data_IF_833214680956
#
_entry.id   IF_833214680956
#
_cell.length_a   1.000
_cell.length_b   1.000
_cell.length_c   1.000
_cell.angle_alpha   90.00
_cell.angle_beta   90.00
_cell.angle_gamma   90.00
#
_symmetry.space_group_name_H-M   'P 1'
#
loop_
_entity.id
_entity.type
_entity.pdbx_description
1 polymer ?
#
# COMPACT_ATOMS: atom_id res chain seq x y z
N UNK A 1 26.04 -58.26 55.09
CA UNK A 1 27.34 -57.84 55.27
C UNK A 1 26.83 -56.15 54.79
N UNK A 2 26.54 -55.02 55.42
CA UNK A 2 27.17 -53.52 54.75
C UNK A 2 26.48 -53.13 53.17
N UNK A 3 25.15 -52.44 53.29
CA UNK A 3 25.31 -50.69 53.52
C UNK A 3 25.84 -49.85 52.69
N UNK A 4 25.25 -48.99 52.56
CA UNK A 4 25.23 -47.80 51.65
C UNK A 4 25.06 -47.48 49.90
N UNK A 5 23.87 -46.65 49.56
CA UNK A 5 23.64 -45.15 49.15
C UNK A 5 24.67 -45.12 47.96
N UNK A 6 23.81 -43.78 47.08
CA UNK A 6 22.76 -43.30 47.16
C UNK A 6 22.67 -42.38 45.64
N UNK A 7 21.68 -41.60 45.77
CA UNK A 7 21.27 -40.88 44.04
C UNK A 7 21.59 -40.75 42.47
N UNK A 8 21.27 -40.93 41.80
CA UNK A 8 21.56 -40.13 40.37
C UNK A 8 21.58 -38.79 40.15
N UNK A 9 22.33 -38.53 39.10
CA UNK A 9 21.94 -38.28 38.18
C UNK A 9 22.70 -37.01 36.93
N UNK A 10 21.47 -37.26 35.57
CA UNK A 10 21.68 -36.32 34.57
C UNK A 10 22.15 -36.20 32.91
N UNK A 11 21.62 -36.34 32.35
CA UNK A 11 21.91 -36.03 30.57
C UNK A 11 22.72 -34.73 30.42
N UNK A 12 23.24 -35.32 29.17
CA UNK A 12 24.22 -34.44 28.72
C UNK A 12 23.63 -33.84 26.94
N UNK A 13 23.16 -32.60 27.14
CA UNK A 13 22.26 -32.06 25.93
C UNK A 13 23.67 -30.98 25.20
N UNK A 14 24.00 -31.22 24.34
CA UNK A 14 24.93 -30.43 23.34
C UNK A 14 23.83 -29.10 22.94
N UNK A 15 24.48 -27.97 23.51
CA UNK A 15 24.53 -26.87 22.52
C UNK A 15 24.51 -27.09 20.94
N UNK A 16 23.78 -25.96 20.61
CA UNK A 16 24.20 -25.45 19.10
C UNK A 16 24.40 -23.72 19.53
N UNK A 17 25.40 -23.91 18.89
CA UNK A 17 25.95 -22.44 18.58
C UNK A 17 25.25 -21.30 17.68
N UNK A 18 24.63 -20.54 17.85
CA UNK A 18 24.23 -19.45 17.12
C UNK A 18 24.82 -17.93 17.25
N UNK A 19 25.65 -18.11 16.84
CA UNK A 19 26.41 -16.79 16.13
C UNK A 19 25.83 -15.18 16.47
N UNK A 20 25.60 -14.79 17.50
CA UNK A 20 26.35 -13.37 17.19
C UNK A 20 25.07 -11.90 17.22
N UNK A 21 24.49 -12.34 18.54
CA UNK A 21 23.34 -11.32 19.09
C UNK A 21 24.01 -11.05 20.62
N UNK A 22 24.07 -9.92 20.73
CA UNK A 22 24.69 -9.85 22.30
C UNK A 22 23.27 -10.29 23.17
N UNK A 23 23.81 -10.88 23.91
CA UNK A 23 22.80 -11.65 25.05
C UNK A 23 22.13 -10.64 26.02
N UNK A 24 21.87 -9.61 25.82
CA UNK A 24 20.81 -8.71 26.70
C UNK A 24 20.01 -8.68 25.08
N UNK A 25 19.99 -8.83 24.19
CA UNK A 25 19.12 -8.56 22.65
C UNK A 25 18.56 -10.25 22.43
N UNK A 26 19.27 -11.36 22.80
CA UNK A 26 19.17 -12.51 22.64
C UNK A 26 18.12 -12.86 23.31
N UNK A 27 17.63 -12.49 24.41
CA UNK A 27 16.58 -12.53 25.51
C UNK A 27 15.44 -11.61 25.27
N UNK A 28 15.66 -11.02 24.21
CA UNK A 28 14.47 -10.13 23.99
C UNK A 28 13.06 -10.89 22.04
N UNK A 29 13.90 -11.61 21.53
CA UNK A 29 13.49 -11.82 20.76
C UNK A 29 12.60 -13.58 20.60
N UNK A 30 13.13 -14.56 21.86
CA UNK A 30 12.45 -15.45 21.98
C UNK A 30 11.59 -15.13 23.52
N UNK A 31 10.16 -14.47 22.79
CA UNK A 31 9.25 -13.68 23.67
C UNK A 31 8.25 -15.08 24.31
N UNK A 32 9.26 -16.14 25.14
CA UNK A 32 8.51 -16.98 26.32
C UNK A 32 7.74 -16.66 27.33
N UNK A 33 7.21 -15.48 27.83
CA UNK A 33 7.15 -15.39 28.91
C UNK A 33 6.67 -16.11 29.76
N UNK A 34 7.43 -16.15 31.07
CA UNK A 34 7.13 -17.08 32.28
C UNK A 34 6.28 -16.28 33.22
N UNK A 35 5.73 -17.49 33.86
CA UNK A 35 4.43 -16.68 34.89
C UNK A 35 5.58 -15.69 35.91
N UNK A 36 6.84 -16.06 35.93
CA UNK A 36 7.61 -14.82 37.03
C UNK A 36 7.36 -13.91 36.12
N UNK A 37 7.55 -13.64 35.32
CA UNK A 37 7.67 -11.88 33.95
C UNK A 37 6.33 -11.56 34.61
N UNK A 38 5.23 -12.45 34.27
CA UNK A 38 3.75 -11.72 34.00
C UNK A 38 3.26 -11.36 35.75
N UNK A 39 4.19 -11.83 36.84
CA UNK A 39 4.02 -11.81 38.06
C UNK A 39 4.90 -10.52 38.20
N UNK A 40 6.39 -10.47 37.93
CA UNK A 40 6.98 -8.90 37.60
C UNK A 40 6.33 -7.72 37.44
N UNK A 41 6.15 -7.94 36.33
CA UNK A 41 5.07 -6.51 35.45
C UNK A 41 3.27 -6.36 36.09
N UNK A 42 3.27 -7.49 37.02
CA UNK A 42 2.30 -7.12 37.88
C UNK A 42 2.34 -6.23 39.02
N UNK A 43 3.55 -7.09 39.80
CA UNK A 43 4.31 -6.14 40.95
C UNK A 43 4.46 -4.83 40.71
N UNK A 44 5.14 -4.81 39.56
CA UNK A 44 6.00 -3.21 38.92
C UNK A 44 4.59 -1.87 38.74
N UNK A 45 3.87 -3.03 37.88
CA UNK A 45 2.39 -1.90 38.49
C UNK A 45 1.85 -1.55 39.48
N UNK A 46 1.20 -2.58 40.10
CA UNK A 46 1.02 -2.16 41.50
C UNK A 46 2.24 -1.45 42.49
N UNK A 47 3.35 -1.91 42.39
CA UNK A 47 4.54 -0.89 42.87
C UNK A 47 4.62 0.67 42.80
N UNK A 48 3.97 0.72 40.61
CA UNK A 48 3.92 2.42 40.48
C UNK A 48 3.07 3.12 40.77
N UNK A 49 2.11 2.16 41.82
CA UNK A 49 0.91 2.91 42.36
C UNK A 49 1.35 3.41 44.24
N UNK A 50 2.38 2.69 44.66
CA UNK A 50 2.40 2.72 46.18
C UNK A 50 4.13 3.38 46.44
N UNK A 51 3.84 4.68 47.02
CA UNK A 51 5.23 5.58 47.09
C UNK A 51 5.95 5.00 48.35
N UNK A 52 6.08 3.52 48.39
CA UNK A 52 6.70 3.15 49.56
C UNK A 52 7.64 1.89 49.67
N UNK A 53 7.52 1.28 47.91
CA UNK A 53 8.32 0.21 47.35
C UNK A 53 9.90 0.47 47.24
N UNK A 54 10.85 -0.37 47.62
CA UNK A 54 12.27 -0.35 46.90
C UNK A 54 12.13 -0.46 45.66
N UNK A 55 12.89 -0.42 44.45
CA UNK A 55 13.29 -0.51 42.79
C UNK A 55 14.02 -1.82 42.95
N UNK A 56 12.95 -2.83 41.93
CA UNK A 56 13.89 -3.54 40.98
C UNK A 56 13.73 -2.75 39.96
N UNK A 57 14.54 -3.12 38.58
CA UNK A 57 14.86 -2.89 37.61
C UNK A 57 13.37 -2.79 36.69
N UNK A 58 12.52 -2.45 36.87
CA UNK A 58 11.52 -2.30 36.24
C UNK A 58 11.11 -0.77 35.55
N UNK A 59 10.74 -0.63 34.28
CA UNK A 59 10.22 0.50 33.55
C UNK A 59 8.75 1.08 34.35
N UNK A 60 8.62 2.49 34.23
CA UNK A 60 7.74 2.91 35.17
C UNK A 60 5.92 2.29 33.75
N UNK A 61 5.00 2.00 34.41
CA UNK A 61 4.01 1.80 33.63
C UNK A 61 4.02 2.52 32.64
N UNK A 62 4.21 4.51 32.83
CA UNK A 62 4.04 4.90 31.74
C UNK A 62 5.16 5.31 30.36
N UNK A 63 6.06 4.51 30.73
CA UNK A 63 6.99 4.11 29.62
C UNK A 63 6.79 2.79 28.87
N UNK A 64 6.23 1.97 29.89
CA UNK A 64 5.65 1.01 29.13
C UNK A 64 4.34 1.39 28.15
N UNK A 65 3.71 1.85 28.64
CA UNK A 65 2.51 1.74 27.62
C UNK A 65 2.94 2.95 26.23
N UNK A 66 3.83 4.15 26.49
CA UNK A 66 4.91 4.41 25.48
C UNK A 66 5.62 3.88 24.66
N UNK A 67 5.99 2.70 25.17
CA UNK A 67 6.85 1.76 24.22
C UNK A 67 5.77 1.21 23.17
N UNK A 68 4.33 0.08 23.99
CA UNK A 68 3.72 -0.35 23.33
C UNK A 68 2.75 0.32 22.52
N UNK A 69 2.69 2.16 22.17
CA UNK A 69 1.88 3.06 21.23
C UNK A 69 2.56 2.77 20.17
N UNK A 70 4.23 2.46 20.25
CA UNK A 70 5.16 2.03 18.90
C UNK A 70 5.48 0.83 18.41
N UNK A 71 4.73 -0.01 18.96
CA UNK A 71 4.91 -1.97 18.76
C UNK A 71 4.20 -1.81 17.29
N UNK A 72 4.81 -2.77 16.56
CA UNK A 72 4.35 -3.02 15.45
C UNK A 72 2.83 -3.73 15.37
N UNK A 73 1.82 -3.44 14.75
CA UNK A 73 0.65 -3.67 15.05
C UNK A 73 -0.14 -5.33 14.71
N UNK A 74 0.98 -6.12 14.01
CA UNK A 74 1.01 -7.48 14.20
C UNK A 74 1.03 -8.22 15.36
N UNK A 75 1.94 -7.53 16.29
CA UNK A 75 2.15 -7.80 17.96
C UNK A 75 1.24 -7.28 19.17
N UNK A 76 0.51 -6.84 18.58
CA UNK A 76 -0.32 -6.09 19.63
C UNK A 76 -1.63 -6.96 20.53
N UNK A 77 -2.12 -8.05 19.47
CA UNK A 77 -3.21 -8.71 20.19
C UNK A 77 -2.14 -9.77 21.47
N UNK A 78 -1.02 -10.43 20.60
CA UNK A 78 -0.28 -11.10 21.68
C UNK A 78 0.21 -10.31 23.23
N UNK A 79 0.62 -8.84 23.11
CA UNK A 79 0.67 -8.44 24.49
C UNK A 79 -0.33 -8.18 25.14
N UNK A 80 -2.13 -7.54 24.41
CA UNK A 80 -3.43 -7.97 25.17
C UNK A 80 -3.44 -9.35 25.84
N UNK A 81 -2.46 -10.17 25.55
CA UNK A 81 -2.46 -11.48 26.29
C UNK A 81 -1.78 -11.44 27.78
N UNK A 82 -0.70 -10.82 27.99
CA UNK A 82 0.10 -10.66 28.85
C UNK A 82 -0.28 -9.97 30.43
N UNK A 83 -1.25 -9.32 30.35
CA UNK A 83 -1.81 -8.89 31.49
C UNK A 83 -3.22 -7.79 31.29
N UNK A 84 -3.70 -8.03 32.50
CA UNK A 84 -5.06 -6.97 32.68
C UNK A 84 -4.61 -5.50 32.14
N UNK A 85 -3.79 -4.67 32.64
CA UNK A 85 -3.38 -3.56 32.54
C UNK A 85 -3.26 -3.15 30.93
N UNK A 86 -2.07 -3.75 30.42
CA UNK A 86 -1.80 -3.49 28.98
C UNK A 86 -3.50 -4.12 27.81
N UNK A 87 -4.27 -5.31 28.59
CA UNK A 87 -5.55 -5.47 27.95
C UNK A 87 -6.63 -3.97 27.97
N UNK A 88 -6.39 -3.30 29.25
CA UNK A 88 -7.52 -1.96 29.68
C UNK A 88 -6.71 -0.95 28.66
N UNK A 89 -5.66 -0.91 28.76
CA UNK A 89 -4.99 -0.17 28.05
C UNK A 89 -4.98 0.04 26.25
N UNK A 90 -4.47 -1.40 25.82
CA UNK A 90 -4.72 -1.74 24.20
C UNK A 90 -6.47 -1.12 23.97
N UNK A 91 -7.41 -1.71 24.65
CA UNK A 91 -8.64 -1.78 24.69
C UNK A 91 -9.13 -0.17 24.46
N UNK A 92 -8.38 0.90 25.09
CA UNK A 92 -8.75 2.33 24.99
C UNK A 92 -7.32 2.95 24.50
N UNK A 93 -6.48 3.88 25.01
CA UNK A 93 -5.39 4.33 24.74
C UNK A 93 -4.73 4.27 23.60
N UNK A 94 -4.02 3.02 23.44
CA UNK A 94 -3.28 2.83 22.66
C UNK A 94 -4.34 2.51 21.32
N UNK A 95 -4.97 1.75 21.19
CA UNK A 95 -5.99 1.68 20.44
C UNK A 95 -6.61 2.90 19.47
N UNK A 96 -6.86 4.12 20.40
CA UNK A 96 -7.24 5.32 20.03
C UNK A 96 -5.77 5.80 19.03
N UNK A 97 -4.78 6.01 19.82
CA UNK A 97 -3.33 6.35 18.95
C UNK A 97 -3.38 5.44 17.74
N UNK A 98 -3.62 4.15 17.69
CA UNK A 98 -3.36 3.75 16.57
C UNK A 98 -4.56 4.71 15.09
N UNK A 99 -5.56 4.73 16.02
CA UNK A 99 -6.41 4.92 15.13
C UNK A 99 -6.53 6.37 14.56
N UNK A 100 -5.64 7.49 15.53
CA UNK A 100 -5.11 8.21 14.56
C UNK A 100 -4.03 8.46 13.70
N UNK A 101 -3.52 7.22 13.65
CA UNK A 101 -2.26 7.10 12.39
C UNK A 101 -2.94 6.04 11.47
N UNK A 102 -4.60 5.79 11.49
CA UNK A 102 -5.36 4.81 10.31
C UNK A 102 -5.67 6.10 9.50
N UNK A 103 -5.44 5.60 8.25
CA UNK A 103 -6.00 6.05 6.37
C UNK A 103 -6.87 4.71 6.45
N UNK A 104 -7.81 5.62 5.45
CA UNK A 104 -9.04 4.54 4.76
C UNK A 104 -8.61 4.99 3.02
N UNK A 105 -8.28 3.80 2.53
CA UNK A 105 -8.02 4.29 0.92
C UNK A 105 -9.12 3.57 0.32
N UNK A 106 -9.77 4.10 -0.29
CA UNK A 106 -10.57 3.89 -1.74
C UNK A 106 -10.35 3.75 -2.79
N UNK A 107 -10.59 2.46 -3.44
CA UNK A 107 -10.08 1.85 -4.53
C UNK A 107 -11.14 1.89 -5.54
N UNK A 108 -10.87 2.79 -6.83
CA UNK A 108 -11.74 2.90 -7.69
C UNK A 108 -11.58 1.74 -8.68
N UNK A 109 -11.12 0.85 -8.69
CA UNK A 109 -10.80 0.00 -9.70
C UNK A 109 -9.49 -0.21 -10.57
N UNK A 110 -9.57 -1.10 -11.33
CA UNK A 110 -8.15 -1.29 -12.38
C UNK A 110 -8.49 -0.63 -13.30
N UNK A 111 -6.93 -0.52 -14.00
CA UNK A 111 -6.88 0.06 -15.36
C UNK A 111 -7.64 -0.88 -16.45
N UNK A 112 -7.86 -1.93 -16.18
CA UNK A 112 -9.11 -2.66 -17.02
C UNK A 112 -10.40 -2.59 -16.96
N UNK A 113 -10.59 -1.81 -15.56
CA UNK A 113 -12.43 -2.00 -15.58
C UNK A 113 -12.94 -1.03 -16.57
N UNK A 114 -13.84 -1.14 -17.33
CA UNK A 114 -15.02 -0.56 -18.21
C UNK A 114 -14.69 0.89 -17.83
N UNK A 115 -15.01 1.18 -16.41
CA UNK A 115 -14.69 3.07 -16.27
C UNK A 115 -13.63 3.58 -16.24
N UNK A 116 -12.30 2.78 -16.31
CA UNK A 116 -10.79 3.71 -16.21
C UNK A 116 -10.11 3.00 -17.38
N UNK A 117 -11.00 2.34 -18.07
CA UNK A 117 -9.84 1.93 -19.25
C UNK A 117 -9.87 3.03 -20.33
N UNK A 118 -10.86 4.12 -20.33
CA UNK A 118 -10.74 4.86 -21.28
C UNK A 118 -9.82 6.29 -20.86
N UNK A 119 -9.35 6.23 -19.95
CA UNK A 119 -8.88 7.06 -18.97
C UNK A 119 -6.96 7.66 -19.60
N UNK A 120 -6.43 8.12 -19.77
CA UNK A 120 -4.98 8.58 -19.76
C UNK A 120 -4.26 7.71 -18.22
N UNK A 121 -2.76 7.21 -18.28
CA UNK A 121 -2.16 7.08 -17.74
C UNK A 121 -2.19 8.06 -16.46
N UNK A 122 -2.05 9.34 -16.75
CA UNK A 122 -1.81 10.60 -15.79
C UNK A 122 -3.32 10.75 -15.08
N UNK A 123 -4.59 10.86 -15.45
CA UNK A 123 -5.68 11.07 -15.39
C UNK A 123 -5.96 9.75 -14.66
N UNK A 124 -5.38 8.57 -14.48
CA UNK A 124 -5.78 7.12 -13.96
C UNK A 124 -5.09 7.03 -12.64
N UNK A 125 -3.66 7.53 -12.64
CA UNK A 125 -3.17 7.69 -11.64
C UNK A 125 -3.54 8.88 -10.25
N UNK A 126 -3.87 9.77 -10.77
CA UNK A 126 -4.74 10.84 -10.35
C UNK A 126 -5.64 10.33 -9.24
N UNK A 127 -6.68 9.77 -10.17
CA UNK A 127 -7.73 9.95 -9.49
C UNK A 127 -8.34 8.09 -9.01
N UNK A 128 -7.87 7.00 -9.46
CA UNK A 128 -8.02 5.43 -9.26
C UNK A 128 -8.02 5.73 -7.70
N UNK A 129 -7.46 6.17 -6.75
CA UNK A 129 -7.34 6.28 -5.01
C UNK A 129 -7.86 7.32 -4.31
N UNK A 130 -8.94 7.20 -3.64
CA UNK A 130 -9.75 8.04 -2.24
C UNK A 130 -9.02 7.79 -1.25
N UNK A 131 -7.99 8.54 -0.69
CA UNK A 131 -7.65 8.89 0.70
C UNK A 131 -8.46 9.48 1.48
N UNK A 132 -9.24 9.01 2.69
CA UNK A 132 -9.39 9.83 3.70
C UNK A 132 -8.97 9.32 5.17
N UNK A 133 -8.65 10.91 5.88
CA UNK A 133 -7.69 10.83 6.92
C UNK A 133 -8.78 10.84 8.34
N UNK A 134 -8.26 10.16 9.38
CA UNK A 134 -8.82 10.48 10.72
C UNK A 134 -8.97 11.70 11.03
N UNK A 135 -10.34 12.53 11.30
CA UNK A 135 -11.04 13.34 11.76
C UNK A 135 -11.00 13.46 13.44
N UNK A 136 -12.63 13.19 13.60
CA UNK A 136 -12.48 13.32 14.52
C UNK A 136 -13.10 11.53 15.29
N UNK A 137 -13.39 11.67 16.68
CA UNK A 137 -14.67 10.28 17.25
C UNK A 137 -15.92 11.10 17.96
N UNK A 138 -16.98 10.12 17.49
CA UNK A 138 -18.32 10.70 17.72
C UNK A 138 -19.41 9.56 18.36
N UNK A 139 -20.31 10.04 19.44
CA UNK A 139 -21.33 9.15 19.66
C UNK A 139 -22.57 9.15 18.26
N UNK A 140 -23.70 8.25 18.90
CA UNK A 140 -24.62 7.62 18.10
C UNK A 140 -25.79 8.70 17.90
N UNK A 141 -25.47 10.02 18.64
CA UNK A 141 -26.77 11.09 18.89
C UNK A 141 -26.00 12.31 18.73
N UNK A 142 -24.75 12.44 18.19
CA UNK A 142 -24.05 13.85 18.29
C UNK A 142 -24.86 14.71 16.92
N UNK A 143 -25.79 14.78 16.32
CA UNK A 143 -26.35 15.47 15.71
C UNK A 143 -27.23 16.45 16.44
N UNK A 144 -26.85 17.99 16.48
CA UNK A 144 -27.36 19.10 16.53
C UNK A 144 -28.27 19.21 17.76
N UNK A 145 -28.33 18.20 18.99
CA UNK A 145 -29.94 18.42 20.05
C UNK A 145 -29.32 18.57 21.10
N UNK A 146 -28.13 18.44 21.35
CA UNK A 146 -27.84 18.32 23.08
C UNK A 146 -26.85 19.51 23.72
N UNK A 147 -26.60 20.54 23.61
CA UNK A 147 -25.74 21.81 23.62
C UNK A 147 -26.24 21.60 25.94
N UNK A 148 -26.86 20.49 25.87
CA UNK A 148 -26.98 20.20 27.53
C UNK A 148 -26.60 18.93 28.06
N UNK A 149 -25.33 18.35 27.55
CA UNK A 149 -24.66 17.56 28.06
C UNK A 149 -23.54 17.95 28.66
N UNK A 150 -23.52 18.89 29.81
CA UNK A 150 -22.53 18.82 30.95
C UNK A 150 -23.01 17.61 32.02
N UNK A 151 -21.65 17.19 32.48
CA UNK A 151 -21.13 15.99 33.47
C UNK A 151 -21.38 14.69 33.49
N UNK A 152 -20.88 14.22 32.79
CA UNK A 152 -19.76 12.95 32.56
C UNK A 152 -18.32 13.00 31.80
N UNK A 153 -17.24 13.47 32.62
CA UNK A 153 -16.38 13.51 31.40
C UNK A 153 -16.07 11.85 31.17
N UNK A 154 -16.59 11.47 29.82
CA UNK A 154 -16.55 10.07 29.45
C UNK A 154 -14.66 10.23 28.58
N UNK A 155 -14.02 9.20 28.77
CA UNK A 155 -12.79 9.39 27.98
C UNK A 155 -12.74 9.49 26.53
N UNK A 156 -12.44 10.44 25.90
CA UNK A 156 -12.22 10.24 24.45
C UNK A 156 -12.44 9.18 23.61
N UNK A 157 -12.10 8.08 23.64
CA UNK A 157 -11.73 6.61 23.46
C UNK A 157 -13.43 5.92 23.57
N UNK A 158 -14.18 6.40 24.16
CA UNK A 158 -15.62 5.89 24.77
C UNK A 158 -16.32 5.90 23.59
N UNK A 159 -16.28 6.89 22.35
CA UNK A 159 -17.56 7.63 21.40
C UNK A 159 -17.62 5.86 20.80
N UNK A 160 -18.42 5.86 19.87
CA UNK A 160 -18.57 4.36 18.93
C UNK A 160 -17.95 4.59 17.64
N UNK A 161 -17.71 5.91 17.14
CA UNK A 161 -17.57 5.67 15.91
C UNK A 161 -16.57 7.41 15.19
N UNK A 162 -15.61 6.55 14.31
CA UNK A 162 -14.74 7.65 14.10
C UNK A 162 -15.42 8.60 12.64
N UNK A 163 -15.16 9.47 12.60
CA UNK A 163 -15.07 10.52 11.24
C UNK A 163 -13.77 10.20 10.45
N UNK A 164 -13.54 9.80 9.51
CA UNK A 164 -12.69 10.05 8.29
C UNK A 164 -13.34 11.04 7.35
N UNK A 165 -12.25 12.04 7.21
CA UNK A 165 -12.55 13.00 6.14
C UNK A 165 -11.81 12.86 4.42
N UNK A 166 -12.40 12.68 3.41
CA UNK A 166 -11.33 12.67 2.09
C UNK A 166 -11.11 14.23 1.93
N UNK A 167 -9.69 13.89 1.57
CA UNK A 167 -9.32 15.70 0.95
C UNK A 167 -9.62 16.15 0.13
N UNK A 168 -9.73 17.65 0.00
CA UNK A 168 -9.95 17.90 -1.73
C UNK A 168 -9.17 17.94 -2.88
N UNK A 169 -7.62 17.52 -2.76
CA UNK A 169 -6.96 16.90 -3.43
C UNK A 169 -7.69 15.90 -4.73
N UNK A 170 -8.70 14.92 -4.63
CA UNK A 170 -9.05 14.17 -5.10
C UNK A 170 -10.35 14.75 -5.97
N UNK A 171 -10.96 16.13 -5.47
CA UNK A 171 -12.00 16.76 -6.12
C UNK A 171 -11.49 16.92 -7.33
N UNK A 172 -10.09 17.83 -6.82
CA UNK A 172 -9.50 19.08 -7.54
C UNK A 172 -8.70 18.17 -9.15
N UNK A 173 -8.34 16.99 -8.67
CA UNK A 173 -7.49 16.24 -9.93
C UNK A 173 -8.96 15.79 -10.82
N UNK A 174 -10.26 15.25 -9.88
CA UNK A 174 -11.41 15.03 -11.01
C UNK A 174 -11.82 16.20 -11.87
N UNK A 175 -12.03 17.69 -11.29
CA UNK A 175 -12.06 18.56 -12.02
C UNK A 175 -11.44 19.44 -12.85
N UNK A 176 -9.71 19.08 -12.70
CA UNK A 176 -8.60 19.36 -14.00
C UNK A 176 -8.77 18.19 -14.55
N UNK A 177 -9.11 17.25 -14.84
CA UNK A 177 -9.33 16.34 -15.57
C UNK A 177 -10.33 16.21 -16.58
N UNK A 178 -11.48 16.69 -15.94
CA UNK A 178 -12.96 16.25 -16.55
C UNK A 178 -13.26 17.65 -17.46
N UNK A 179 -12.03 18.48 -17.52
CA UNK A 179 -12.44 19.87 -18.31
C UNK A 179 -11.56 19.37 -19.94
N UNK A 180 -10.67 18.33 -19.96
CA UNK A 180 -9.68 17.49 -20.63
C UNK A 180 -10.01 15.89 -21.66
N UNK A 181 -10.63 15.38 -20.76
CA UNK A 181 -11.54 14.04 -20.49
C UNK A 181 -12.96 13.28 -20.65
N UNK A 182 -13.22 12.54 -21.46
CA UNK A 182 -14.08 12.04 -21.32
C UNK A 182 -14.35 11.16 -20.08
N UNK A 183 -14.09 12.05 -18.92
CA UNK A 183 -14.30 11.04 -17.75
C UNK A 183 -15.62 10.88 -16.81
N UNK A 184 -15.76 9.46 -16.67
CA UNK A 184 -17.07 9.52 -15.83
C UNK A 184 -17.49 10.51 -14.85
N UNK A 185 -18.34 10.97 -14.69
CA UNK A 185 -18.93 11.90 -12.89
C UNK A 185 -18.40 11.11 -12.02
N UNK A 186 -18.11 12.19 -11.16
CA UNK A 186 -17.74 12.05 -10.25
C UNK A 186 -18.70 11.11 -9.07
N UNK A 187 -19.98 11.42 -9.37
CA UNK A 187 -20.43 10.70 -8.67
C UNK A 187 -20.80 8.93 -9.17
N UNK A 188 -20.52 8.75 -10.61
CA UNK A 188 -20.29 7.17 -10.53
C UNK A 188 -18.93 6.78 -10.49
N UNK A 189 -17.94 7.42 -10.74
CA UNK A 189 -16.78 6.96 -10.27
C UNK A 189 -17.03 6.37 -8.14
N UNK A 190 -17.28 7.32 -7.61
CA UNK A 190 -17.62 7.21 -6.40
C UNK A 190 -18.78 5.95 -5.72
N UNK A 191 -19.69 6.02 -6.82
CA UNK A 191 -20.27 4.70 -6.70
C UNK A 191 -19.66 3.45 -6.66
N UNK A 192 -18.35 3.20 -6.88
CA UNK A 192 -17.57 2.23 -6.53
C UNK A 192 -16.81 1.83 -5.55
N UNK A 193 -17.04 2.49 -4.74
CA UNK A 193 -16.72 2.58 -3.12
C UNK A 193 -17.90 1.90 -2.50
N UNK A 194 -19.23 2.00 -2.44
CA UNK A 194 -20.06 1.14 -2.28
C UNK A 194 -19.96 0.06 -1.62
N UNK A 195 -19.78 -0.24 -0.27
CA UNK A 195 -19.67 -1.56 -0.10
C UNK A 195 -20.93 -2.23 -0.24
N UNK A 196 -22.15 -2.04 -0.33
CA UNK A 196 -23.10 -2.95 -0.47
C UNK A 196 -23.57 -2.38 -2.06
N UNK A 197 -23.47 -3.64 -2.59
CA UNK A 197 -23.25 -4.33 -4.09
C UNK A 197 -24.11 -5.34 -4.45
N UNK A 198 -25.10 -5.03 -5.47
CA UNK A 198 -25.39 -6.55 -5.80
C UNK A 198 -24.58 -7.41 -6.13
N UNK A 199 -24.73 -8.38 -6.06
CA UNK A 199 -24.02 -9.72 -6.49
C UNK A 199 -22.78 -10.21 -7.68
N UNK A 200 -22.52 -9.15 -8.09
CA UNK A 200 -21.35 -9.46 -9.39
C UNK A 200 -20.08 -8.73 -8.83
N UNK A 201 -20.11 -8.00 -7.44
CA UNK A 201 -18.69 -7.74 -6.97
C UNK A 201 -17.77 -8.44 -6.24
N UNK A 202 -18.45 -9.51 -5.90
CA UNK A 202 -17.45 -10.53 -4.38
C UNK A 202 -16.07 -10.53 -4.28
N UNK A 203 -15.50 -10.23 -3.41
CA UNK A 203 -14.50 -10.43 -3.48
C UNK A 203 -13.60 -8.53 -3.61
N UNK A 204 -14.25 -7.90 -4.73
CA UNK A 204 -13.57 -6.75 -5.34
C UNK A 204 -13.08 -6.05 -4.10
N UNK A 205 -12.34 -5.33 -4.05
CA UNK A 205 -11.56 -4.64 -2.90
C UNK A 205 -12.42 -3.19 -3.15
N UNK A 206 -12.65 -2.80 -2.32
CA UNK A 206 -13.17 -1.36 -2.62
C UNK A 206 -12.61 0.20 -1.70
N UNK A 207 -12.59 -0.88 -0.27
CA UNK A 207 -11.80 0.20 0.81
C UNK A 207 -10.76 -0.91 1.15
N UNK A 208 -9.62 -0.30 1.60
CA UNK A 208 -8.32 -0.99 1.99
C UNK A 208 -8.18 0.29 3.54
N UNK A 209 -7.84 -0.38 4.71
CA UNK A 209 -7.30 0.17 5.61
C UNK A 209 -5.87 -0.31 6.05
N UNK A 210 -5.12 1.13 5.64
CA UNK A 210 -3.93 1.48 5.74
C UNK A 210 -3.53 1.92 7.47
N UNK A 211 -2.27 0.89 8.17
CA UNK A 211 -1.76 1.87 9.64
C UNK A 211 -0.60 1.35 9.82
N UNK A 212 0.41 2.65 9.96
CA UNK A 212 1.43 2.33 9.60
C UNK A 212 1.78 1.95 8.11
N UNK A 213 2.97 0.58 8.45
CA UNK A 213 3.71 -0.17 6.90
C UNK A 213 2.19 -1.14 6.87
N UNK A 214 1.40 -1.42 7.28
CA UNK A 214 -0.07 -2.59 7.58
C UNK A 214 -1.32 -1.88 6.60
N UNK A 215 -1.04 -2.62 5.24
CA UNK A 215 -2.26 -2.74 4.55
C UNK A 215 -3.33 -3.87 4.37
N UNK A 216 -4.45 -3.63 4.38
CA UNK A 216 -5.67 -4.91 4.27
C UNK A 216 -6.65 -4.45 3.91
N UNK A 217 -7.41 -5.15 3.20
CA UNK A 217 -9.19 -5.20 3.43
C UNK A 217 -9.53 -4.76 4.32
N UNK A 218 -10.55 -3.57 4.46
CA UNK A 218 -11.45 -2.71 5.50
C UNK A 218 -12.48 -4.12 5.74
N UNK A 219 -13.36 -4.18 4.64
CA UNK A 219 -14.07 -5.16 4.86
C UNK A 219 -14.34 -5.91 3.08
N UNK A 220 -15.01 -7.10 2.77
CA UNK A 220 -15.38 -7.58 1.68
C UNK A 220 -16.43 -7.09 1.47
N UNK A 221 -17.04 -6.78 0.24
CA UNK A 221 -18.06 -6.07 0.39
C UNK A 221 -19.24 -7.34 0.12
N UNK A 222 -20.51 -7.37 0.81
CA UNK A 222 -20.92 -8.78 0.89
C UNK A 222 -22.75 -7.66 0.65
N UNK A 223 -23.88 -8.53 0.76
CA UNK A 223 -24.71 -8.25 0.97
C UNK A 223 -25.65 -7.09 2.11
N UNK A 224 -26.17 -6.31 1.85
CA UNK A 224 -26.47 -5.13 3.06
C UNK A 224 -27.08 -5.94 4.93
N UNK A 225 -26.31 -5.43 5.59
CA UNK A 225 -26.08 -6.02 6.66
C UNK A 225 -25.03 -7.28 7.24
N UNK A 226 -24.54 -7.32 6.45
CA UNK A 226 -22.85 -8.59 6.40
C UNK A 226 -22.27 -7.81 6.80
N UNK A 227 -22.11 -6.62 6.84
CA UNK A 227 -20.85 -5.89 7.07
C UNK A 227 -19.97 -6.87 8.59
N UNK A 228 -18.96 -6.31 9.25
CA UNK A 228 -18.59 -6.49 10.54
C UNK A 228 -18.52 -5.51 11.33
N UNK A 229 -18.84 -4.64 10.44
CA UNK A 229 -19.16 -3.37 11.28
C UNK A 229 -19.60 -2.06 11.05
N UNK A 230 -20.28 -1.31 11.42
CA UNK A 230 -21.39 0.13 10.82
C UNK A 230 -20.01 1.20 9.92
N UNK A 231 -20.87 1.39 8.66
CA UNK A 231 -20.27 2.43 7.70
C UNK A 231 -21.09 3.04 7.41
N UNK A 232 -21.06 4.15 7.47
CA UNK A 232 -21.99 5.05 6.29
C UNK A 232 -21.49 5.95 5.94
N UNK A 233 -21.58 6.40 4.75
CA UNK A 233 -20.33 7.41 3.83
C UNK A 233 -21.80 8.39 3.62
N UNK A 234 -21.13 10.12 3.69
CA UNK A 234 -22.06 11.18 3.31
C UNK A 234 -22.15 11.08 1.72
N UNK A 235 -23.18 11.29 1.48
CA UNK A 235 -24.04 11.37 -0.15
C UNK A 235 -22.71 12.33 -1.04
N UNK A 236 -21.96 13.23 -0.65
CA UNK A 236 -20.69 14.08 -0.85
C UNK A 236 -19.86 13.03 -0.78
N UNK A 237 -19.39 12.03 -0.24
CA UNK A 237 -17.95 11.24 -0.26
C UNK A 237 -17.46 11.97 0.52
N UNK A 238 -17.01 13.01 1.24
CA UNK A 238 -16.44 13.79 1.83
C UNK A 238 -16.17 13.51 3.34
N UNK A 239 -17.34 12.00 3.95
CA UNK A 239 -16.84 12.18 4.78
C UNK A 239 -17.44 10.62 5.42
N UNK A 240 -16.23 9.81 5.95
CA UNK A 240 -16.85 8.42 6.17
C UNK A 240 -16.90 8.23 7.88
N UNK A 241 -18.20 7.94 7.93
CA UNK A 241 -18.04 7.40 9.39
C UNK A 241 -18.32 5.79 9.66
N UNK A 242 -17.08 5.44 10.59
CA UNK A 242 -17.05 3.99 11.27
C UNK A 242 -17.20 3.46 12.42
N UNK A 243 -17.86 2.46 12.70
CA UNK A 243 -17.39 2.03 13.76
C UNK A 243 -15.89 1.39 14.24
N UNK A 244 -15.43 2.65 14.78
CA UNK A 244 -13.82 2.21 14.84
C UNK A 244 -12.87 1.01 15.56
N UNK A 245 -13.96 0.69 16.65
CA UNK A 245 -13.49 -0.39 17.37
C UNK A 245 -12.96 -1.69 16.68
N UNK A 246 -14.29 -1.98 16.53
CA UNK A 246 -14.57 -3.39 15.96
C UNK A 246 -13.68 -3.21 13.87
N UNK A 247 -14.11 -2.47 13.47
CA UNK A 247 -12.45 -1.87 12.70
C UNK A 247 -11.44 -2.21 13.20
N UNK A 248 -11.13 -1.84 14.01
CA UNK A 248 -9.58 -1.96 14.48
C UNK A 248 -9.14 -3.38 14.72
N UNK A 249 -10.30 -4.00 15.58
CA UNK A 249 -9.66 -5.25 15.99
C UNK A 249 -10.11 -6.42 14.87
N UNK A 250 -10.57 -6.22 13.98
CA UNK A 250 -11.01 -6.92 12.86
C UNK A 250 -9.42 -6.68 12.20
N UNK A 251 -8.97 -5.50 11.92
CA UNK A 251 -7.71 -5.27 11.52
C UNK A 251 -6.52 -6.03 12.04
N UNK A 252 -6.21 -6.03 13.68
CA UNK A 252 -5.43 -6.56 14.13
C UNK A 252 -5.08 -7.91 14.13
N UNK A 253 -6.21 -8.42 14.18
CA UNK A 253 -6.79 -10.17 13.84
C UNK A 253 -6.13 -10.15 12.65
N UNK A 254 -6.43 -9.70 11.38
CA UNK A 254 -6.29 -10.14 10.29
C UNK A 254 -4.68 -10.00 10.11
N UNK A 255 -3.95 -9.18 10.81
CA UNK A 255 -2.35 -8.58 10.80
C UNK A 255 -2.09 -9.97 11.46
N UNK A 256 -2.28 -10.08 12.21
CA UNK A 256 -1.75 -11.31 13.37
C UNK A 256 -1.71 -12.55 12.66
N UNK A 257 -3.08 -12.97 12.10
CA UNK A 257 -3.52 -14.14 11.11
C UNK A 257 -2.35 -13.99 10.15
N UNK A 258 -1.99 -12.99 9.36
CA UNK A 258 -0.99 -12.57 8.21
C UNK A 258 0.38 -13.21 8.64
N UNK A 259 0.83 -12.57 9.89
CA UNK A 259 2.24 -12.48 10.89
C UNK A 259 2.53 -13.49 10.62
N UNK A 260 1.54 -14.75 11.52
CA UNK A 260 1.57 -16.02 11.68
C UNK A 260 1.75 -17.16 10.74
N UNK A 261 0.92 -16.78 9.41
CA UNK A 261 1.05 -17.58 8.39
C UNK A 261 2.33 -17.26 7.62
N UNK A 262 2.67 -16.01 7.33
CA UNK A 262 4.59 -15.77 6.78
C UNK A 262 5.21 -16.57 7.79
N UNK A 263 5.39 -16.77 8.88
CA UNK A 263 5.87 -17.21 9.62
C UNK A 263 6.01 -18.97 9.76
N UNK A 264 4.99 -19.52 9.76
CA UNK A 264 4.53 -20.95 9.30
C UNK A 264 4.47 -21.36 7.82
N UNK A 265 4.84 -20.38 7.08
CA UNK A 265 4.46 -20.92 5.38
C UNK A 265 5.92 -20.66 4.57
N UNK A 266 6.82 -20.03 5.92
CA UNK A 266 8.11 -19.28 5.15
C UNK A 266 9.10 -20.29 4.53
N UNK A 267 9.09 -21.78 4.58
CA UNK A 267 9.86 -22.42 4.19
C UNK A 267 9.09 -23.45 2.95
N UNK A 268 7.98 -23.08 2.12
CA UNK A 268 7.20 -23.86 1.54
C UNK A 268 7.10 -23.10 0.08
N UNK A 269 7.15 -24.10 -1.03
CA UNK A 269 6.83 -23.64 -2.50
C UNK A 269 5.97 -22.61 -2.03
N UNK A 270 5.93 -21.55 -3.50
CA UNK A 270 5.26 -20.57 -3.45
C UNK A 270 5.08 -20.69 -5.04
N UNK A 271 3.20 -20.11 -5.11
CA UNK A 271 2.88 -20.30 -6.41
C UNK A 271 3.07 -18.60 -7.13
N UNK A 272 2.60 -17.79 -6.28
CA UNK A 272 3.57 -16.36 -7.11
C UNK A 272 4.41 -15.99 -6.29
N UNK A 273 4.19 -15.52 -4.87
CA UNK A 273 5.60 -15.25 -4.20
C UNK A 273 4.91 -15.21 -2.34
N UNK A 274 5.90 -15.52 -1.62
CA UNK A 274 5.68 -15.37 -0.05
C UNK A 274 4.75 -14.39 0.46
N UNK A 275 4.93 -13.15 0.31
CA UNK A 275 3.67 -12.63 0.89
C UNK A 275 2.51 -12.82 0.24
N UNK A 276 2.46 -12.50 -1.32
CA UNK A 276 1.37 -12.51 -1.95
C UNK A 276 0.37 -13.92 -1.93
N UNK A 277 1.07 -14.80 -1.78
CA UNK A 277 0.07 -16.38 -1.32
C UNK A 277 -0.42 -16.05 0.32
N UNK A 278 0.43 -16.00 0.98
CA UNK A 278 -0.34 -15.52 2.57
C UNK A 278 -1.29 -14.86 2.76
N UNK A 279 -1.38 -13.43 2.13
CA UNK A 279 -2.31 -12.58 1.81
C UNK A 279 -3.60 -12.84 0.76
N UNK A 280 -3.39 -13.67 -0.51
CA UNK A 280 -4.56 -14.45 -1.02
C UNK A 280 -5.21 -15.69 -0.01
N UNK A 281 -4.30 -15.95 1.03
CA UNK A 281 -4.92 -17.09 1.67
C UNK A 281 -5.49 -16.52 3.01
N UNK A 282 -5.40 -15.50 3.52
CA UNK A 282 -6.11 -14.92 4.38
C UNK A 282 -7.43 -14.11 3.52
N UNK A 283 -7.04 -13.42 2.42
CA UNK A 283 -8.59 -12.77 1.63
C UNK A 283 -9.32 -13.91 1.60
N UNK A 284 -8.96 -15.42 1.08
CA UNK A 284 -10.19 -16.33 0.87
C UNK A 284 -10.39 -17.13 1.95
N UNK A 285 -9.95 -16.76 3.15
CA UNK A 285 -10.62 -17.27 4.64
C UNK A 285 -11.57 -16.79 4.90
N UNK A 286 -11.05 -14.94 4.70
CA UNK A 286 -11.96 -14.42 5.38
C UNK A 286 -13.45 -14.51 4.50
N UNK A 287 -13.23 -14.34 2.89
CA UNK A 287 -14.16 -14.62 1.86
C UNK A 287 -15.07 -15.76 2.70
N UNK A 288 -14.63 -16.79 2.46
CA UNK A 288 -15.51 -18.21 2.98
C UNK A 288 -15.98 -18.20 4.21
N UNK A 289 -15.00 -17.17 5.28
CA UNK A 289 -16.05 -17.28 6.59
C UNK A 289 -17.04 -16.03 6.69
N UNK A 290 -17.22 -15.24 5.59
CA UNK A 290 -18.11 -14.29 5.23
C UNK A 290 -19.56 -15.05 4.38
N UNK A 291 -19.42 -16.21 3.53
CA UNK A 291 -20.68 -16.74 3.29
C UNK A 291 -21.61 -17.28 3.90
N UNK A 292 -23.00 -17.25 3.20
CA UNK A 292 -24.12 -18.06 3.95
C UNK A 292 -24.43 -19.43 3.03
N UNK A 293 -24.15 -20.15 3.53
CA UNK A 293 -24.26 -21.50 2.63
C UNK A 293 -25.90 -21.48 2.29
N UNK A 294 -26.65 -21.15 2.69
CA UNK A 294 -28.44 -21.18 2.55
C UNK A 294 -28.69 -20.39 1.19
N UNK A 295 -28.13 -19.64 0.92
CA UNK A 295 -27.66 -18.89 -0.36
C UNK A 295 -27.15 -19.23 -1.33
N UNK A 296 -28.34 -19.24 -2.55
CA UNK A 296 -27.66 -19.97 -3.69
C UNK A 296 -25.89 -18.99 -4.26
N UNK A 297 -26.31 -18.14 -4.22
CA UNK A 297 -25.19 -16.88 -4.64
C UNK A 297 -23.98 -17.16 -4.21
N UNK A 298 -24.07 -17.41 -2.77
CA UNK A 298 -22.89 -17.61 -1.80
C UNK A 298 -22.25 -18.92 -2.02
N UNK A 299 -23.34 -19.31 -2.01
CA UNK A 299 -22.90 -21.23 -2.59
C UNK A 299 -21.92 -21.21 -4.37
N UNK A 300 -22.71 -20.43 -4.49
CA UNK A 300 -21.82 -20.35 -6.71
C UNK A 300 -20.43 -19.80 -5.93
N UNK A 301 -20.72 -18.67 -5.33
CA UNK A 301 -19.70 -18.29 -4.56
C UNK A 301 -18.77 -19.27 -3.94
N UNK A 302 -18.49 -19.50 -3.21
CA UNK A 302 -18.01 -20.96 -2.33
C UNK A 302 -17.49 -22.23 -3.54
N UNK A 303 -18.13 -22.45 -4.41
CA UNK A 303 -17.62 -23.15 -5.25
C UNK A 303 -16.42 -22.18 -5.90
N UNK A 304 -16.73 -21.15 -6.56
CA UNK A 304 -15.80 -20.69 -7.49
C UNK A 304 -14.38 -20.33 -6.99
N UNK A 305 -14.12 -20.09 -5.55
CA UNK A 305 -13.17 -20.22 -4.61
C UNK A 305 -12.45 -21.64 -4.88
N UNK A 306 -13.26 -22.95 -4.93
CA UNK A 306 -12.30 -23.35 -5.29
C UNK A 306 -11.63 -24.03 -6.61
N UNK A 307 -12.07 -23.09 -7.45
CA UNK A 307 -11.73 -22.87 -8.72
C UNK A 307 -10.36 -21.90 -8.85
N UNK A 308 -10.37 -21.11 -8.03
CA UNK A 308 -8.89 -19.88 -8.16
C UNK A 308 -7.99 -20.94 -8.10
N UNK A 309 -6.63 -20.32 -8.86
CA UNK A 309 -5.60 -21.21 -8.66
C UNK A 309 -4.58 -21.65 -7.02
N UNK A 310 -4.41 -22.82 -6.74
CA UNK A 310 -4.18 -23.18 -5.68
C UNK A 310 -2.83 -22.54 -5.24
N UNK A 311 -2.27 -21.78 -3.67
CA UNK A 311 -1.14 -21.34 -3.46
C UNK A 311 -0.47 -22.68 -2.86
N UNK A 312 1.07 -21.65 -2.65
CA UNK A 312 2.12 -22.73 -2.13
C UNK A 312 2.42 -23.72 -3.42
N UNK A 313 2.51 -23.36 -4.65
CA UNK A 313 3.01 -24.04 -5.35
C UNK A 313 2.22 -25.47 -6.00
N UNK A 314 1.10 -25.60 -5.46
CA UNK A 314 0.41 -26.79 -5.81
C UNK A 314 -0.27 -26.60 -6.66
N UNK A 315 0.17 -27.04 -7.77
CA UNK A 315 0.00 -27.37 -8.76
C UNK A 315 -0.58 -26.89 -10.39
N UNK A 316 -1.01 -26.79 -11.32
CA UNK A 316 -0.60 -26.74 -12.97
C UNK A 316 -2.07 -25.73 -13.23
N UNK A 317 -2.41 -25.57 -14.96
CA UNK A 317 -3.19 -24.67 -14.91
C UNK A 317 -4.59 -25.00 -14.70
N UNK A 318 -5.46 -24.22 -14.08
CA UNK A 318 -6.68 -24.58 -13.86
C UNK A 318 -7.40 -23.72 -15.46
N UNK A 319 -8.55 -23.70 -15.22
CA UNK A 319 -9.89 -22.72 -16.42
C UNK A 319 -9.74 -21.38 -15.31
N UNK A 320 -9.87 -20.21 -15.85
CA UNK A 320 -10.14 -19.07 -14.86
C UNK A 320 -11.35 -19.29 -14.52
N UNK A 321 -11.17 -19.08 -13.09
CA UNK A 321 -12.42 -18.90 -12.38
C UNK A 321 -12.67 -17.08 -12.68
N UNK A 322 -13.97 -16.54 -12.65
CA UNK A 322 -14.36 -15.24 -12.59
C UNK A 322 -13.60 -14.25 -11.40
N UNK A 323 -13.61 -15.03 -10.39
CA UNK A 323 -12.77 -14.74 -9.23
C UNK A 323 -11.38 -14.81 -9.52
N UNK A 324 -10.73 -15.06 -10.17
CA UNK A 324 -9.37 -15.03 -10.01
C UNK A 324 -8.75 -13.24 -10.96
N UNK A 325 -9.03 -12.75 -11.69
CA UNK A 325 -8.96 -11.55 -12.37
C UNK A 325 -9.21 -10.39 -10.82
N UNK A 326 -10.50 -10.26 -10.02
CA UNK A 326 -11.03 -10.18 -9.02
C UNK A 326 -9.57 -9.98 -7.80
N UNK A 327 -9.39 -11.50 -7.53
CA UNK A 327 -8.23 -11.25 -6.18
C UNK A 327 -7.18 -11.21 -6.60
N UNK A 328 -6.79 -11.15 -8.09
CA UNK A 328 -5.49 -10.91 -8.46
C UNK A 328 -5.30 -9.13 -8.52
N UNK A 329 -6.39 -8.34 -9.11
CA UNK A 329 -6.20 -7.13 -9.30
C UNK A 329 -6.50 -6.38 -7.41
N UNK A 330 -6.95 -7.17 -6.73
CA UNK A 330 -7.11 -6.28 -5.44
C UNK A 330 -5.88 -6.74 -4.56
N UNK A 331 -5.38 -7.84 -4.77
CA UNK A 331 -3.63 -8.32 -4.12
C UNK A 331 -3.20 -7.37 -4.10
N UNK A 332 -2.91 -7.52 -6.01
CA UNK A 332 -1.75 -6.57 -6.52
C UNK A 332 -1.96 -5.22 -5.56
N UNK A 333 -3.10 -3.91 -6.25
CA UNK A 333 -3.52 -3.12 -5.08
C UNK A 333 -2.68 -3.25 -3.64
N UNK A 334 -2.90 -3.82 -3.11
CA UNK A 334 -2.94 -4.24 -2.06
C UNK A 334 -1.10 -4.44 -1.27
N UNK A 335 -0.60 -5.19 -2.17
CA UNK A 335 0.40 -5.53 -1.74
C UNK A 335 1.20 -4.25 -2.18
N UNK A 336 1.27 -3.24 -3.50
CA UNK A 336 1.89 -2.16 -3.85
C UNK A 336 1.18 -1.29 -2.97
N UNK A 337 0.44 -0.86 -2.56
CA UNK A 337 0.06 -0.09 -0.47
C UNK A 337 0.56 -0.52 0.62
N UNK A 338 0.89 -1.91 0.76
CA UNK A 338 1.67 -2.31 1.52
C UNK A 338 3.44 -1.69 1.48
N UNK A 339 3.48 -1.90 0.01
CA UNK A 339 5.22 -1.58 -0.34
C UNK A 339 5.15 -0.05 -0.10
N UNK A 340 4.23 0.80 -1.02
CA UNK A 340 4.35 2.26 -0.73
C UNK A 340 3.81 2.87 0.46
N UNK A 341 3.40 2.24 1.62
CA UNK A 341 2.85 2.57 3.33
C UNK A 341 4.80 1.69 4.09
N UNK A 342 5.26 1.05 3.96
CA UNK A 342 6.81 0.37 4.41
C UNK A 342 7.83 1.44 3.82
N UNK A 343 7.90 2.43 2.71
CA UNK A 343 9.04 3.11 2.16
C UNK A 343 8.99 4.05 3.03
N UNK A 344 10.22 4.60 3.27
CA UNK A 344 10.67 5.77 3.81
C UNK A 344 10.27 7.07 2.95
N UNK A 345 10.14 8.57 3.86
CA UNK A 345 10.10 9.18 2.75
C UNK A 345 11.27 10.08 1.90
N UNK A 346 12.72 9.42 2.03
CA UNK A 346 13.66 9.77 1.65
C UNK A 346 13.41 8.70 -0.18
N UNK A 347 13.12 7.37 0.45
CA UNK A 347 13.20 6.59 -1.05
C UNK A 347 11.96 7.06 -1.66
N UNK A 348 10.81 7.06 -1.58
CA UNK A 348 9.86 7.88 -2.32
C UNK A 348 10.08 9.32 -2.72
N UNK A 349 11.08 10.21 -2.33
CA UNK A 349 11.01 11.44 -2.69
C UNK A 349 12.62 10.65 -3.68
N UNK A 350 13.51 9.88 -3.45
CA UNK A 350 14.43 9.16 -4.57
C UNK A 350 13.86 8.50 -5.86
N UNK A 351 12.62 7.97 -5.80
CA UNK A 351 11.96 7.36 -6.53
C UNK A 351 11.34 8.43 -7.60
N UNK A 352 11.04 9.43 -6.82
CA UNK A 352 10.33 10.63 -7.56
C UNK A 352 10.92 11.47 -8.33
N UNK A 353 12.42 11.82 -7.83
CA UNK A 353 13.69 12.17 -8.44
C UNK A 353 14.05 11.12 -9.84
N UNK A 354 13.53 9.79 -9.36
CA UNK A 354 14.50 9.47 -10.32
C UNK A 354 13.19 9.36 -11.70
N UNK A 355 12.01 9.13 -11.30
CA UNK A 355 11.42 9.58 -12.25
C UNK A 355 11.40 10.72 -13.06
N UNK A 356 11.66 11.78 -12.75
CA UNK A 356 11.85 12.86 -13.14
C UNK A 356 13.05 13.35 -14.23
N UNK A 357 13.96 12.45 -13.51
CA UNK A 357 15.54 12.32 -14.13
C UNK A 357 15.34 11.64 -15.44
N UNK A 358 14.45 10.12 -15.39
CA UNK A 358 14.19 9.61 -16.67
C UNK A 358 13.33 10.08 -17.88
N UNK A 359 12.47 11.04 -17.18
CA UNK A 359 11.56 11.77 -18.20
C UNK A 359 12.17 12.62 -18.85
N UNK A 360 13.27 13.53 -18.30
CA UNK A 360 13.95 14.78 -18.71
C UNK A 360 15.07 13.97 -19.78
N UNK A 361 15.48 12.96 -19.28
CA UNK A 361 15.93 12.45 -20.36
C UNK A 361 15.54 11.88 -21.36
N UNK A 362 14.40 11.29 -21.70
CA UNK A 362 13.67 10.72 -22.78
C UNK A 362 12.85 12.10 -23.33
N UNK A 363 12.97 13.05 -22.81
CA UNK A 363 12.50 14.35 -23.53
C UNK A 363 13.93 14.79 -24.46
N UNK A 364 14.84 14.92 -23.88
CA UNK A 364 16.26 14.92 -24.61
C UNK A 364 16.48 14.12 -25.25
N UNK A 365 16.16 12.81 -25.32
CA UNK A 365 16.39 12.30 -26.89
C UNK A 365 15.74 12.48 -27.58
N UNK A 366 14.29 12.68 -27.28
CA UNK A 366 13.32 13.31 -28.49
C UNK A 366 13.49 14.29 -28.87
N UNK A 367 14.03 15.28 -28.28
CA UNK A 367 13.89 16.55 -28.98
C UNK A 367 15.11 15.81 -30.33
N UNK A 368 16.39 15.87 -29.61
CA UNK A 368 17.73 15.52 -30.30
C UNK A 368 16.73 14.70 -31.61
N UNK A 369 16.52 13.61 -30.89
CA UNK A 369 15.40 12.71 -32.85
C UNK A 369 14.80 13.99 -33.61
N UNK A 370 14.08 14.28 -33.27
CA UNK A 370 13.17 15.68 -33.67
C UNK A 370 14.36 16.23 -34.59
N UNK A 371 15.61 16.84 -33.96
CA UNK A 371 16.28 17.89 -34.92
C UNK A 371 17.11 17.32 -35.64
N UNK A 372 17.67 15.42 -35.56
CA UNK A 372 18.04 14.81 -36.77
C UNK A 372 17.51 14.50 -38.10
N UNK A 373 15.75 14.30 -37.42
CA UNK A 373 15.00 14.15 -38.31
C UNK A 373 14.80 14.99 -39.33
N UNK A 374 14.43 16.65 -38.56
CA UNK A 374 14.16 17.92 -39.56
C UNK A 374 15.77 17.91 -40.20
N UNK A 375 17.00 17.96 -39.91
CA UNK A 375 18.52 18.02 -40.75
C UNK A 375 18.52 16.77 -41.73
N UNK A 376 17.71 15.82 -41.62
CA UNK A 376 18.11 14.68 -42.32
C UNK A 376 16.80 14.86 -43.85
N UNK A 377 15.85 15.45 -43.37
CA UNK A 377 15.32 16.43 -44.45
C UNK A 377 15.44 17.61 -45.64
N UNK A 378 16.42 17.94 -45.18
CA UNK A 378 17.40 19.09 -45.41
C UNK A 378 18.15 18.80 -46.55
N UNK A 379 18.82 17.77 -45.72
CA UNK A 379 19.98 17.27 -46.64
C UNK A 379 19.90 16.20 -47.44
N UNK A 380 18.89 15.42 -47.13
CA UNK A 380 18.60 14.39 -47.91
C UNK A 380 17.72 14.62 -48.69
N UNK A 381 17.52 14.16 -50.18
CA UNK A 381 16.33 14.08 -50.97
C UNK A 381 15.67 12.55 -51.00
N UNK A 382 14.78 12.63 -50.24
CA UNK A 382 14.13 11.23 -49.71
C UNK A 382 14.50 9.84 -50.97
N UNK A 383 15.24 8.71 -50.80
CA UNK A 383 15.42 7.39 -51.69
C UNK A 383 14.97 6.68 -50.44
N UNK A 384 13.97 5.45 -51.09
CA UNK A 384 13.62 4.69 -50.12
C UNK A 384 14.22 3.38 -48.92
N UNK A 385 15.64 4.05 -49.06
CA UNK A 385 16.55 3.65 -47.68
C UNK A 385 16.18 4.18 -46.25
N UNK A 386 15.55 4.96 -46.47
CA UNK A 386 15.51 6.27 -45.37
C UNK A 386 14.75 5.30 -43.95
N UNK A 387 14.66 4.05 -43.86
CA UNK A 387 13.59 3.69 -42.23
C UNK A 387 14.02 3.13 -41.45
N UNK A 388 15.98 3.05 -41.98
CA UNK A 388 17.01 2.31 -40.72
C UNK A 388 17.00 3.18 -39.37
N UNK A 389 16.77 4.68 -39.50
CA UNK A 389 16.96 5.47 -38.48
C UNK A 389 15.68 5.76 -37.25
N UNK A 390 14.76 5.27 -38.22
CA UNK A 390 13.36 5.50 -37.45
C UNK A 390 13.22 4.61 -36.59
N UNK A 391 14.01 3.36 -36.16
CA UNK A 391 13.78 2.23 -35.70
C UNK A 391 14.77 2.74 -34.44
N UNK A 392 16.07 3.07 -34.77
CA UNK A 392 16.96 3.22 -33.16
C UNK A 392 15.94 4.49 -32.21
N UNK A 393 15.49 5.56 -32.74
CA UNK A 393 14.32 6.56 -32.30
C UNK A 393 13.59 5.61 -31.49
N UNK A 394 12.91 4.65 -32.19
CA UNK A 394 11.61 3.52 -31.58
C UNK A 394 12.27 3.05 -30.62
N UNK A 395 13.33 1.75 -30.78
CA UNK A 395 14.05 0.90 -29.61
C UNK A 395 14.78 1.74 -28.60
N UNK A 396 14.94 2.88 -28.15
CA UNK A 396 14.65 4.21 -27.09
C UNK A 396 13.48 4.30 -26.52
N UNK A 397 12.75 3.60 -27.41
CA UNK A 397 11.31 4.67 -27.01
C UNK A 397 10.12 4.02 -27.27
N UNK A 398 10.86 2.26 -26.82
CA UNK A 398 9.75 1.18 -27.35
C UNK A 398 9.82 0.08 -26.24
N UNK A 399 10.79 0.56 -25.05
CA UNK A 399 10.68 -0.11 -23.85
C UNK A 399 9.35 0.70 -22.94
N UNK A 400 7.97 -0.32 -22.89
CA UNK A 400 7.12 -0.70 -22.75
C UNK A 400 6.48 0.33 -21.43
N UNK A 401 6.00 1.37 -21.94
CA UNK A 401 5.07 2.34 -21.43
C UNK A 401 5.12 1.97 -19.66
N UNK A 402 6.13 2.67 -19.04
CA UNK A 402 6.66 2.68 -18.11
C UNK A 402 5.72 3.42 -17.44
N UNK A 403 5.14 2.62 -16.23
CA UNK A 403 4.18 3.14 -15.09
C UNK A 403 4.55 4.36 -14.81
N UNK A 404 3.81 5.66 -14.73
CA UNK A 404 4.40 6.84 -14.29
C UNK A 404 4.37 6.58 -13.03
N UNK A 405 4.28 5.99 -11.75
CA UNK A 405 4.37 5.93 -10.94
C UNK A 405 5.43 4.94 -10.22
N UNK A 406 6.15 5.44 -9.72
CA UNK A 406 7.31 4.57 -9.73
C UNK A 406 7.70 3.83 -8.66
N UNK A 407 6.48 3.61 -7.54
CA UNK A 407 6.44 3.13 -6.57
C UNK A 407 6.46 1.66 -7.23
N UNK A 408 5.21 2.15 -8.57
CA UNK A 408 5.02 0.35 -9.12
C UNK A 408 6.20 -0.36 -9.77
N UNK A 409 7.23 0.45 -10.28
CA UNK A 409 8.54 -0.29 -10.87
C UNK A 409 8.62 -1.89 -10.34
N UNK A 410 9.09 -2.51 -11.50
CA UNK A 410 9.61 -3.57 -10.57
C UNK A 410 11.45 -3.20 -10.83
N UNK A 411 11.84 -4.21 -9.30
CA UNK A 411 13.10 -3.40 -9.01
C UNK A 411 14.10 -3.82 -10.53
N UNK A 412 13.79 -4.76 -10.91
CA UNK A 412 14.50 -5.19 -12.25
C UNK A 412 15.01 -3.64 -13.74
N UNK A 413 13.53 -2.92 -13.38
CA UNK A 413 12.85 -1.79 -14.28
C UNK A 413 13.80 -0.90 -13.46
N UNK A 414 13.44 -0.68 -12.31
CA UNK A 414 14.31 0.45 -11.30
C UNK A 414 15.68 0.75 -11.49
N UNK A 415 16.54 -0.73 -11.53
CA UNK A 415 17.92 -1.00 -11.44
C UNK A 415 18.24 -0.14 -13.08
N UNK A 416 17.53 -0.74 -14.41
CA UNK A 416 17.72 -0.65 -15.78
C UNK A 416 17.56 1.03 -15.71
N UNK A 417 16.82 1.79 -15.00
CA UNK A 417 16.32 3.13 -15.23
C UNK A 417 17.63 3.82 -14.34
N UNK A 418 18.18 3.58 -13.58
CA UNK A 418 18.81 4.14 -12.44
C UNK A 418 20.46 3.96 -13.45
N UNK A 419 20.69 2.87 -14.10
CA UNK A 419 21.78 2.77 -14.87
C UNK A 419 21.97 3.95 -16.40
N UNK A 420 20.82 4.07 -17.27
CA UNK A 420 20.19 4.92 -18.01
C UNK A 420 20.31 6.26 -17.54
N UNK A 421 19.86 6.57 -16.46
CA UNK A 421 19.74 8.10 -15.61
C UNK A 421 21.06 7.84 -15.42
N UNK A 422 21.82 7.15 -15.21
CA UNK A 422 23.55 7.75 -14.44
C UNK A 422 24.47 7.75 -16.01
N UNK A 423 24.11 7.05 -17.02
CA UNK A 423 24.65 7.47 -18.50
C UNK A 423 24.48 8.57 -18.67
N UNK A 424 22.97 9.19 -18.86
CA UNK A 424 22.53 10.17 -19.10
C UNK A 424 23.26 11.42 -18.74
N UNK A 425 23.08 11.47 -17.19
CA UNK A 425 23.97 12.63 -16.80
C UNK A 425 25.18 12.48 -16.71
N UNK A 426 25.81 11.26 -17.10
CA UNK A 426 27.40 11.62 -17.26
C UNK A 426 27.74 12.02 -18.80
N UNK A 427 26.70 12.12 -20.08
CA UNK A 427 26.80 11.95 -21.09
C UNK A 427 25.62 13.81 -21.49
N UNK A 428 25.25 14.39 -20.65
CA UNK A 428 24.42 15.20 -20.49
C UNK A 428 25.14 16.03 -21.37
N UNK A 429 26.21 16.85 -21.00
CA UNK A 429 26.88 17.93 -21.69
C UNK A 429 27.19 17.39 -23.10
N UNK A 430 27.37 16.41 -23.30
CA UNK A 430 28.00 16.27 -24.90
C UNK A 430 27.03 16.24 -25.99
N UNK A 431 25.34 16.17 -24.89
CA UNK A 431 23.71 15.74 -25.97
C UNK A 431 23.55 17.65 -26.09
N UNK A 432 24.00 17.85 -24.97
CA UNK A 432 23.97 19.82 -25.03
C UNK A 432 24.23 19.98 -25.90
N UNK A 433 25.39 19.53 -25.75
CA UNK A 433 26.16 20.27 -27.53
C UNK A 433 25.91 19.95 -28.80
N UNK A 434 25.73 18.65 -28.94
CA UNK A 434 25.25 17.62 -29.78
C UNK A 434 24.05 18.54 -30.54
N UNK A 435 23.34 18.87 -29.29
CA UNK A 435 21.65 19.49 -29.89
C UNK A 435 22.52 21.23 -30.41
N UNK A 436 23.03 21.68 -29.62
CA UNK A 436 23.55 23.29 -30.25
C UNK A 436 24.02 23.37 -31.67
N UNK A 437 24.83 22.30 -31.62
CA UNK A 437 25.65 22.13 -33.12
C UNK A 437 24.74 21.92 -34.11
N UNK A 438 23.64 20.81 -33.74
CA UNK A 438 22.61 20.56 -34.70
C UNK A 438 21.52 21.66 -34.90
N UNK A 439 20.85 22.37 -34.15
CA UNK A 439 19.97 23.54 -34.13
C UNK A 439 20.90 24.70 -34.65
N UNK A 440 22.13 24.80 -34.66
CA UNK A 440 23.54 26.45 -35.40
C UNK A 440 23.36 25.81 -36.85
N UNK A 441 23.58 23.97 -37.27
CA UNK A 441 23.34 23.88 -38.20
C UNK A 441 22.37 23.90 -39.15
N UNK A 442 20.65 24.00 -38.58
CA UNK A 442 19.58 23.95 -39.19
C UNK A 442 19.23 25.44 -39.41
N UNK A 443 19.84 26.20 -38.39
CA UNK A 443 19.60 27.93 -39.00
C UNK A 443 20.48 28.41 -40.12
N UNK A 444 21.84 27.77 -40.17
CA UNK A 444 22.38 27.79 -41.41
C UNK A 444 21.73 27.36 -42.74
N UNK A 445 21.36 26.12 -42.59
CA UNK A 445 20.73 25.31 -43.82
C UNK A 445 18.99 26.02 -44.38
N UNK A 446 19.05 27.13 -43.38
CA UNK A 446 17.64 27.86 -43.53
C UNK A 446 17.85 28.95 -44.57
N UNK A 447 18.06 29.26 -45.33
CA UNK A 447 18.26 30.46 -45.94
C UNK A 447 17.10 32.04 -45.12
N UNK A 448 17.79 33.23 -44.88
CA UNK A 448 16.83 33.55 -44.53
C UNK A 448 16.06 34.19 -45.49
N UNK A 449 14.51 34.49 -45.18
CA UNK A 449 13.53 34.63 -46.14
C UNK A 449 13.82 35.93 -47.18
N UNK A 450 15.04 37.18 -46.46
CA UNK A 450 14.64 37.87 -47.43
C UNK A 450 16.06 37.68 -48.16
N UNK A 451 17.01 37.33 -48.27
CA UNK A 451 18.08 37.12 -49.35
C UNK A 451 17.74 36.90 -50.56
N UNK A 452 16.27 36.58 -51.12
CA UNK A 452 15.45 36.53 -52.59
C UNK A 452 14.82 37.54 -52.99
N UNK A 453 14.61 38.51 -51.63
CA UNK A 453 13.90 40.13 -52.32
C UNK A 453 14.79 41.00 -52.21
N UNK A 454 16.44 40.59 -52.01
CA UNK A 454 17.09 41.82 -52.22
C UNK A 454 17.99 42.12 -53.57
N UNK A 455 17.33 40.42 -54.35
CA UNK A 455 17.97 40.86 -56.09
C UNK A 455 16.71 41.76 -56.43
N UNK A 456 17.25 42.96 -56.45
CA UNK A 456 16.54 43.80 -57.37
C UNK A 456 16.89 43.44 -59.00
N UNK A 457 16.07 42.92 -59.91
CA UNK A 457 16.01 42.32 -60.83
C UNK A 457 16.65 43.57 -62.03
N UNK A 458 18.14 42.91 -62.45
CA UNK A 458 18.27 43.90 -63.61
C UNK A 458 18.14 42.84 -64.65
N UNK A 459 16.88 42.78 -65.43
CA UNK A 459 16.52 42.00 -66.23
C UNK A 459 15.29 42.96 -66.99
#
# INVERSE_FOLDING_TARGET
MASASADPPKGDHGITETTGLPPWLANHLNIEWNQDDVDALLTSIDASQDATAPTSHSLPAELLLLIIEYIPVGYLLDIRLVCRGFRDAIDGRILYHHLQRTRLVGYLGSRNNTTMGTMSDEAYEDLHLLYADFKCLEDEGSDEASETRQTVRRALWSNTYAKFTSGLQWKEAHQLHASREEIPSSLNLLSSLQLSRNHQAYGTLTWAIQLDSCVLDLDLPLAVGRQNFGISIDPDWNMLRVEWKPMLFCFLKTERALRLLMEEKREEAFTFSHTEDCLRAIRRQRLHAALNLENKIDRHIKWSLRLLRPLWGIGGPRDPSTLDPVERDAVRFLLLQRRAAAMSVQEIAHLNQLAEDYEGLVNMVKTFGGYAKTLQSHLVRRTDQDMMYEEVAQEVLDYHRIPINPIVWPEKLREDIEVRVRKGKAQKHILERMQALMSDSMEALVPPEYVFDAMDSDF
#
